data_IF_098761426550
#
_entry.id   IF_098761426550
#
_cell.length_a   1.000
_cell.length_b   1.000
_cell.length_c   1.000
_cell.angle_alpha   90.00
_cell.angle_beta   90.00
_cell.angle_gamma   90.00
#
_symmetry.space_group_name_H-M   'P 1'
#
loop_
_entity.id
_entity.type
_entity.pdbx_description
1 polymer ?
#
# COMPACT_ATOMS: atom_id res chain seq x y z
N UNK A 1 39.63 4.10 -31.38
CA UNK A 1 40.15 3.63 -30.07
C UNK A 1 39.09 4.85 -28.86
N UNK A 2 38.79 6.01 -29.34
CA UNK A 2 37.93 6.73 -28.90
C UNK A 2 36.55 6.14 -28.52
N UNK A 3 36.28 5.91 -29.83
CA UNK A 3 34.62 5.30 -29.62
C UNK A 3 34.61 4.24 -28.39
N UNK A 4 35.62 3.34 -28.31
CA UNK A 4 35.81 1.61 -27.19
C UNK A 4 35.95 2.17 -25.98
N UNK A 5 36.71 3.30 -25.48
CA UNK A 5 36.46 3.80 -24.21
C UNK A 5 35.26 4.73 -23.58
N UNK A 6 34.82 4.73 -24.99
CA UNK A 6 33.47 5.90 -24.53
C UNK A 6 32.00 4.97 -24.07
N UNK A 7 32.21 3.58 -24.84
CA UNK A 7 31.41 2.73 -24.81
C UNK A 7 31.50 2.17 -23.34
N UNK A 8 32.70 1.70 -22.79
CA UNK A 8 32.91 1.63 -21.33
C UNK A 8 32.60 2.33 -20.47
N UNK A 9 32.95 3.31 -20.24
CA UNK A 9 32.22 4.46 -19.75
C UNK A 9 31.30 4.65 -19.35
N UNK A 10 30.30 4.39 -20.40
CA UNK A 10 28.94 4.60 -20.36
C UNK A 10 27.60 2.95 -19.62
N UNK A 11 28.98 2.25 -19.26
CA UNK A 11 28.61 0.50 -18.86
C UNK A 11 29.11 0.76 -17.31
N UNK A 12 29.42 2.05 -17.05
CA UNK A 12 30.10 2.45 -15.27
C UNK A 12 29.24 3.14 -14.66
N UNK A 13 27.94 3.43 -15.72
CA UNK A 13 26.92 4.88 -15.05
C UNK A 13 25.93 3.58 -14.24
N UNK A 14 25.97 3.43 -12.73
CA UNK A 14 24.92 2.51 -11.61
C UNK A 14 23.96 3.48 -11.84
N UNK A 15 22.80 2.49 -12.65
CA UNK A 15 21.52 2.64 -12.78
C UNK A 15 21.18 2.60 -11.47
N UNK A 16 20.66 3.92 -10.70
CA UNK A 16 20.22 3.87 -9.25
C UNK A 16 18.45 3.27 -9.52
N UNK A 17 17.95 2.42 -9.88
CA UNK A 17 16.49 1.95 -9.49
C UNK A 17 16.25 2.85 -8.08
N UNK A 18 15.91 3.46 -8.16
CA UNK A 18 15.00 3.88 -6.28
C UNK A 18 13.58 3.14 -7.01
N UNK A 19 13.19 2.07 -6.53
CA UNK A 19 12.47 1.30 -6.04
C UNK A 19 11.61 1.62 -4.74
N UNK A 20 10.53 2.51 -4.61
CA UNK A 20 9.56 3.04 -4.01
C UNK A 20 8.16 1.44 -3.40
N UNK A 21 8.76 0.99 -2.58
CA UNK A 21 7.99 -0.28 -2.80
C UNK A 21 7.63 -0.64 -1.35
N UNK A 22 5.62 -1.03 -1.28
CA UNK A 22 5.20 -1.58 -0.11
C UNK A 22 5.59 -3.02 0.15
N UNK A 23 6.05 -3.32 0.98
CA UNK A 23 6.77 -4.69 1.53
C UNK A 23 5.39 -5.64 2.53
N UNK A 24 4.59 -4.86 2.86
CA UNK A 24 3.51 -5.48 3.23
C UNK A 24 2.34 -4.77 3.80
N UNK A 25 1.24 -5.52 4.30
CA UNK A 25 0.00 -4.78 4.97
C UNK A 25 -0.57 -5.88 5.38
N UNK A 26 -1.69 -5.50 6.00
CA UNK A 26 -3.06 -6.08 6.76
C UNK A 26 -3.96 -4.83 6.97
N UNK A 27 -5.07 -5.87 6.88
CA UNK A 27 -6.04 -5.03 6.95
C UNK A 27 -7.46 -5.73 8.31
N UNK A 28 -7.31 -4.93 9.19
CA UNK A 28 -8.28 -4.86 10.71
C UNK A 28 -9.44 -4.39 10.66
N UNK A 29 -10.48 -4.76 11.16
CA UNK A 29 -11.43 -4.29 11.24
C UNK A 29 -12.31 -4.34 12.96
N UNK A 30 -12.41 -3.24 13.94
CA UNK A 30 -13.50 -3.39 14.67
C UNK A 30 -14.36 -2.54 14.87
N UNK A 31 -15.66 -3.71 14.89
CA UNK A 31 -17.12 -2.93 15.23
C UNK A 31 -17.49 -2.30 16.16
N UNK A 32 -18.22 -1.41 15.94
CA UNK A 32 -18.71 0.15 16.86
C UNK A 32 -20.08 0.21 17.10
N UNK A 33 -20.60 -0.47 16.63
CA UNK A 33 -22.48 -0.23 16.70
C UNK A 33 -22.90 -0.84 15.52
N UNK A 34 -24.30 -1.14 15.82
CA UNK A 34 -24.89 -1.82 14.29
C UNK A 34 -24.49 -2.59 13.29
N UNK A 35 -24.37 -1.69 11.78
CA UNK A 35 -23.72 -2.03 10.70
C UNK A 35 -22.25 -1.29 10.31
N UNK A 36 -22.04 -0.68 11.42
CA UNK A 36 -20.71 0.40 11.34
C UNK A 36 -19.48 -0.23 11.98
N UNK A 37 -18.64 -0.45 11.04
CA UNK A 37 -17.50 -0.74 11.56
C UNK A 37 -16.13 0.52 11.00
N UNK A 38 -15.15 0.35 12.36
CA UNK A 38 -13.91 1.03 12.18
C UNK A 38 -12.86 -0.09 11.16
N UNK A 39 -12.66 0.14 9.72
CA UNK A 39 -11.11 -0.34 9.45
C UNK A 39 -10.07 0.50 9.32
N UNK A 40 -8.84 -0.50 9.83
CA UNK A 40 -7.17 -0.47 9.93
C UNK A 40 -6.17 -0.74 8.56
N UNK A 41 -5.73 -0.05 7.43
CA UNK A 41 -4.95 -0.69 6.87
C UNK A 41 -3.38 -0.15 7.74
N UNK A 42 -2.81 -1.23 7.83
CA UNK A 42 -1.66 -0.78 8.23
C UNK A 42 -0.37 -1.08 7.41
N UNK A 43 0.60 -0.15 6.80
CA UNK A 43 1.39 -0.89 5.63
C UNK A 43 2.85 -0.60 6.14
N UNK A 44 3.87 -1.45 5.65
CA UNK A 44 5.10 -1.27 5.69
C UNK A 44 5.86 -0.91 4.01
N UNK A 45 6.33 0.31 4.43
CA UNK A 45 6.84 0.67 3.12
C UNK A 45 8.33 0.98 3.39
N UNK A 46 9.62 1.14 2.56
CA UNK A 46 10.79 1.82 2.86
C UNK A 46 10.49 3.48 3.28
N UNK A 47 11.76 3.73 4.14
CA UNK A 47 11.72 5.00 4.43
C UNK A 47 12.06 6.12 3.25
N UNK A 48 12.54 5.87 2.44
CA UNK A 48 12.88 6.68 1.39
C UNK A 48 11.97 6.60 0.47
N UNK A 49 10.53 6.21 0.48
CA UNK A 49 9.58 5.94 -0.46
C UNK A 49 9.09 7.76 -0.45
N UNK A 50 9.00 7.74 -1.58
CA UNK A 50 8.89 9.07 -2.16
C UNK A 50 7.50 8.70 -2.56
N UNK A 51 7.01 9.78 -3.31
CA UNK A 51 5.05 9.29 -4.57
C UNK A 51 5.30 8.57 -5.13
N UNK A 52 3.93 7.88 -4.64
CA UNK A 52 3.28 6.30 -5.18
C UNK A 52 2.90 5.63 -4.06
N UNK A 53 4.28 5.33 -3.21
CA UNK A 53 3.71 4.44 -1.45
C UNK A 53 3.76 5.10 -0.48
N UNK A 54 4.56 6.65 -0.26
CA UNK A 54 3.93 7.32 0.42
C UNK A 54 2.75 8.18 -0.19
N UNK A 55 1.50 7.61 0.82
CA UNK A 55 0.21 8.03 0.46
C UNK A 55 -0.58 8.51 1.66
N UNK A 56 -0.98 9.63 1.51
CA UNK A 56 -1.73 10.13 2.83
C UNK A 56 -2.97 9.78 3.11
N UNK A 57 -3.38 9.02 2.17
CA UNK A 57 -4.90 8.17 2.13
C UNK A 57 -4.78 6.71 1.40
N UNK A 58 -5.52 5.94 1.79
CA UNK A 58 -5.45 4.34 0.84
C UNK A 58 -7.22 4.46 0.35
N UNK A 59 -7.65 3.70 -0.27
CA UNK A 59 -9.34 3.27 -0.53
C UNK A 59 -8.88 1.93 -0.40
N UNK A 60 -10.45 1.47 0.11
CA UNK A 60 -10.76 -0.15 0.50
C UNK A 60 -12.31 0.32 0.03
N UNK A 61 -11.87 -1.28 -0.99
CA UNK A 61 -12.92 -1.36 -1.65
C UNK A 61 -13.75 -2.45 -0.92
N UNK A 62 -15.35 -2.38 -0.90
CA UNK A 62 -16.46 -3.17 0.07
C UNK A 62 -17.33 -3.56 -1.13
N UNK A 63 -17.21 -5.32 -1.36
CA UNK A 63 -18.30 -5.86 -2.53
C UNK A 63 -17.95 -5.48 -3.54
N UNK A 64 -16.20 -5.59 -4.17
CA UNK A 64 -16.39 -5.22 -5.64
C UNK A 64 -16.40 -6.23 -6.14
N UNK A 65 -17.36 -5.84 -7.48
CA UNK A 65 -18.09 -6.64 -8.61
C UNK A 65 -19.26 -7.08 -8.57
N UNK A 66 -19.89 -6.26 -7.35
CA UNK A 66 -21.49 -6.63 -7.17
C UNK A 66 -22.20 -5.05 -7.42
N UNK A 67 -23.25 -5.23 -7.60
CA UNK A 67 -24.29 -4.12 -7.64
C UNK A 67 -24.12 -3.26 -6.09
N UNK A 68 -23.65 -3.75 -5.39
CA UNK A 68 -23.70 -3.23 -3.77
C UNK A 68 -21.82 -2.57 -3.42
N UNK A 69 -21.08 -2.19 -4.82
CA UNK A 69 -19.80 -2.22 -4.29
C UNK A 69 -19.79 -0.67 -4.44
N UNK A 70 -19.01 -0.72 -2.86
CA UNK A 70 -18.55 0.71 -2.41
C UNK A 70 -16.63 1.18 -2.08
N UNK A 71 -16.43 2.11 -2.33
CA UNK A 71 -15.52 2.81 -1.90
C UNK A 71 -15.21 3.96 -0.80
N UNK A 72 -14.47 3.66 0.34
CA UNK A 72 -13.92 4.83 1.17
C UNK A 72 -12.52 4.85 1.26
N UNK A 73 -12.59 5.93 1.78
CA UNK A 73 -10.50 6.43 1.79
C UNK A 73 -10.61 6.53 3.10
N UNK A 74 -9.79 5.80 3.68
CA UNK A 74 -8.75 5.65 5.34
C UNK A 74 -7.56 6.99 4.61
N UNK A 75 -7.90 7.98 5.54
CA UNK A 75 -6.57 9.14 5.66
C UNK A 75 -5.53 8.21 6.66
N UNK A 76 -4.21 8.39 7.02
CA UNK A 76 -3.01 8.10 7.34
C UNK A 76 -3.11 9.12 8.69
N UNK A 77 -3.51 8.06 9.78
CA UNK A 77 -3.27 8.66 11.53
C UNK A 77 -2.24 8.79 12.02
N UNK A 78 -1.43 7.75 11.32
CA UNK A 78 0.29 7.76 11.85
C UNK A 78 1.17 6.95 11.28
N UNK A 79 2.58 7.67 11.41
CA UNK A 79 3.73 6.90 10.23
C UNK A 79 4.92 7.00 11.24
N UNK A 80 5.15 5.44 11.61
CA UNK A 80 6.92 5.22 12.50
C UNK A 80 7.72 4.85 12.45
N UNK A 81 8.53 5.21 12.23
CA UNK A 81 9.55 4.38 11.28
C UNK A 81 10.35 2.86 12.31
N UNK A 82 10.05 1.94 11.96
CA UNK A 82 10.34 0.50 12.14
C UNK A 82 12.34 -0.27 12.52
N UNK A 83 12.66 0.87 11.46
CA UNK A 83 13.77 0.23 11.13
C UNK A 83 14.89 1.54 9.98
N UNK A 84 16.11 1.72 10.28
CA UNK A 84 16.24 2.67 9.43
C UNK A 84 15.91 2.39 8.26
N UNK A 85 15.70 2.04 7.50
CA UNK A 85 15.41 1.62 6.42
C UNK A 85 13.42 1.34 6.29
N UNK A 86 12.77 0.67 6.88
CA UNK A 86 11.63 0.91 6.78
C UNK A 86 10.39 1.56 8.03
N UNK A 87 9.63 2.03 7.23
CA UNK A 87 8.40 2.66 8.30
C UNK A 87 6.91 2.23 7.98
N UNK A 88 6.55 1.95 9.57
CA UNK A 88 4.55 1.78 9.31
C UNK A 88 3.99 2.54 9.17
N UNK A 89 2.92 2.56 7.96
CA UNK A 89 1.77 3.71 8.52
C UNK A 89 0.62 3.29 8.68
N UNK A 90 -0.35 3.71 9.63
CA UNK A 90 -1.39 2.96 9.60
C UNK A 90 -2.71 4.16 9.02
N UNK A 91 -4.13 3.75 8.58
CA UNK A 91 -5.22 4.67 7.59
C UNK A 91 -6.22 3.92 8.49
N UNK A 92 -7.00 4.62 8.98
CA UNK A 92 -7.95 4.49 9.43
C UNK A 92 -9.42 5.29 9.04
N UNK A 93 -10.43 4.45 8.78
CA UNK A 93 -11.96 5.26 8.32
C UNK A 93 -12.74 4.18 8.79
N UNK A 94 -14.00 4.73 8.94
CA UNK A 94 -15.09 3.82 9.33
C UNK A 94 -16.03 3.50 7.67
N UNK A 95 -16.96 2.49 8.16
CA UNK A 95 -17.99 2.03 6.87
C UNK A 95 -18.86 1.48 7.50
N UNK A 96 -19.92 2.05 6.78
CA UNK A 96 -21.43 1.46 7.77
C UNK A 96 -22.03 0.23 6.13
N UNK A 97 -22.33 -0.78 6.51
CA UNK A 97 -22.80 -1.79 5.67
C UNK A 97 -24.56 -1.40 5.39
N UNK A 98 -24.55 -1.69 4.25
CA UNK A 98 -26.15 -1.55 4.39
C UNK A 98 -27.27 -2.98 4.54
N UNK A 99 -26.64 -4.00 4.77
CA UNK A 99 -27.19 -5.14 5.05
C UNK A 99 -26.11 -6.10 5.99
N UNK A 100 -26.48 -7.34 6.69
CA UNK A 100 -25.68 -8.17 7.30
C UNK A 100 -25.30 -9.03 6.23
N UNK A 101 -24.15 -9.69 6.56
CA UNK A 101 -24.02 -11.38 5.57
C UNK A 101 -22.40 -11.16 5.56
N UNK A 102 -22.23 -11.76 4.63
CA UNK A 102 -20.66 -11.60 3.77
C UNK A 102 -20.42 -10.70 3.12
N UNK A 103 -19.36 -10.08 3.10
CA UNK A 103 -18.84 -8.69 2.70
C UNK A 103 -17.20 -9.35 2.44
N UNK A 104 -17.11 -8.63 1.36
CA UNK A 104 -15.49 -8.80 0.71
C UNK A 104 -15.39 -7.18 0.72
N UNK A 105 -13.86 -7.30 1.24
CA UNK A 105 -13.02 -5.89 1.74
C UNK A 105 -11.55 -6.22 0.64
N UNK A 106 -11.51 -5.51 0.55
CA UNK A 106 -10.36 -5.26 -1.12
C UNK A 106 -9.53 -4.53 -0.79
N UNK A 107 -8.57 -4.18 -0.44
CA UNK A 107 -7.37 -2.92 -0.81
C UNK A 107 -6.32 -3.49 -1.77
N UNK A 108 -6.43 -2.58 -2.90
CA UNK A 108 -5.17 -2.51 -4.04
C UNK A 108 -4.45 -2.14 -3.83
N UNK A 109 -2.89 -2.24 -3.81
CA UNK A 109 -1.62 -1.40 -4.24
C UNK A 109 -0.98 -1.92 -5.14
N UNK A 110 -1.22 -0.85 -6.43
CA UNK A 110 -0.50 -1.16 -7.37
C UNK A 110 1.42 -1.21 -7.19
N UNK A 111 1.57 -0.08 -6.18
CA UNK A 111 2.98 -0.20 -6.10
C UNK A 111 4.06 -1.55 -5.02
N UNK A 112 3.35 -3.26 -5.29
CA UNK A 112 4.41 -4.15 -4.34
C UNK A 112 5.66 -3.88 -5.26
N UNK A 113 6.41 -4.75 -4.51
CA UNK A 113 7.70 -5.33 -4.68
C UNK A 113 7.65 -6.38 -5.87
N UNK A 114 8.16 -6.47 -6.84
CA UNK A 114 8.78 -7.29 -7.92
C UNK A 114 8.96 -8.51 -7.45
N UNK A 115 8.50 -9.55 -7.37
CA UNK A 115 9.34 -11.03 -7.03
C UNK A 115 8.30 -11.51 -5.70
N UNK A 116 7.84 -10.88 -5.31
CA UNK A 116 6.72 -11.07 -4.28
C UNK A 116 5.75 -12.96 -4.65
N UNK A 117 6.31 -13.77 -4.26
CA UNK A 117 5.58 -14.53 -4.41
C UNK A 117 4.11 -14.82 -3.71
N UNK A 118 3.04 -14.78 -3.62
CA UNK A 118 1.70 -14.89 -3.32
C UNK A 118 1.87 -15.70 -2.15
N UNK A 119 1.92 -15.89 -1.16
CA UNK A 119 1.59 -16.57 -0.39
C UNK A 119 0.27 -16.49 0.22
N UNK A 120 -0.90 -17.66 0.14
CA UNK A 120 -1.75 -17.64 0.43
C UNK A 120 -2.30 -17.64 2.41
#
# INVERSE_FOLDING_TARGET
MLIRAFNFLFLLIPIFIWGSHNRGGEITYTHIGGLTYEFTITTCTDLGSVTGTDRPELFLDFDLGTPFAQRDTLLRTSQVPLSVSHKKNIYVGTHTFTSTGSHRITMEDPNRNAGILNVW
#
